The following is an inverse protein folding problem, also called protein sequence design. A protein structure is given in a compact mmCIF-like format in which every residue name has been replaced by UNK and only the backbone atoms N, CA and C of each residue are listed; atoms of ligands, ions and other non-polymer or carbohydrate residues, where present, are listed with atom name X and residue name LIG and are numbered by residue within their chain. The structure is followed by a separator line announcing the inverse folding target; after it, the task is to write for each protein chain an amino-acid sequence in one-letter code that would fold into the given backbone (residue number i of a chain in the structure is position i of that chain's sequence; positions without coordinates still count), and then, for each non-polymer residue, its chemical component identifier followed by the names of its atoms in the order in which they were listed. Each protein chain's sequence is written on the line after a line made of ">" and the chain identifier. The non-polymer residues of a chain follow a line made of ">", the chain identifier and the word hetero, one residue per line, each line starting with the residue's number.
data_IF_419543193768
#
_entry.id   IF_419543193768
#
_cell.length_a   1.000
_cell.length_b   1.000
_cell.length_c   1.000
_cell.angle_alpha   90.00
_cell.angle_beta   90.00
_cell.angle_gamma   90.00
#
_symmetry.space_group_name_H-M   'P 1'
#
loop_
_entity.id
_entity.type
_entity.pdbx_description
1 polymer ?
#
# COMPACT_ATOMS: atom_id res chain seq x y z
N UNK A 1 -22.61 14.79 6.71
CA UNK A 1 -20.78 15.09 6.41
C UNK A 1 -20.29 13.71 5.98
N UNK A 2 -19.71 13.57 4.87
CA UNK A 2 -18.90 12.77 4.30
C UNK A 2 -18.26 12.33 4.66
N UNK A 3 -17.89 11.20 4.58
CA UNK A 3 -16.55 10.05 5.25
C UNK A 3 -15.47 9.66 4.60
N UNK A 4 -14.78 8.99 5.26
CA UNK A 4 -13.36 8.65 4.44
C UNK A 4 -13.61 6.70 4.11
N UNK A 5 -14.89 6.17 4.62
CA UNK A 5 -14.98 5.01 4.34
C UNK A 5 -15.91 4.52 3.57
N UNK A 6 -15.73 3.92 2.63
CA UNK A 6 -16.55 3.91 1.41
C UNK A 6 -17.08 2.32 1.91
N UNK A 7 -16.95 1.75 2.46
CA UNK A 7 -17.48 0.27 3.14
C UNK A 7 -18.74 0.47 4.31
N UNK A 8 -18.81 1.87 4.81
CA UNK A 8 -19.76 2.21 6.10
C UNK A 8 -20.95 2.70 5.33
N UNK A 9 -22.29 2.15 6.43
CA UNK A 9 -23.71 2.21 6.19
C UNK A 9 -23.70 3.92 5.37
N UNK A 10 -23.31 4.81 6.07
CA UNK A 10 -23.31 6.35 5.38
C UNK A 10 -23.14 6.23 4.15
N UNK A 11 -21.79 5.47 3.40
CA UNK A 11 -21.53 5.27 2.02
C UNK A 11 -22.37 4.47 1.34
N UNK A 12 -23.59 3.40 1.76
CA UNK A 12 -24.57 2.93 1.29
C UNK A 12 -25.74 4.03 0.82
N UNK A 13 -25.82 4.33 2.12
CA UNK A 13 -27.00 5.49 2.02
C UNK A 13 -26.48 6.65 1.14
N UNK A 14 -25.77 7.35 1.11
CA UNK A 14 -25.23 7.76 -0.06
C UNK A 14 -25.37 7.88 -1.51
N UNK A 15 -25.12 6.47 -1.54
CA UNK A 15 -25.14 5.77 -2.69
C UNK A 15 -26.28 5.96 -3.54
N UNK A 16 -27.48 5.41 -2.13
CA UNK A 16 -28.64 5.12 -2.63
C UNK A 16 -29.28 6.33 -3.32
N UNK A 17 -28.99 7.42 -2.36
CA UNK A 17 -29.08 9.18 -2.33
C UNK A 17 -28.82 9.12 -3.78
N UNK A 18 -27.71 9.31 -4.21
CA UNK A 18 -27.10 9.43 -5.16
C UNK A 18 -28.00 8.59 -6.43
N UNK A 19 -28.21 7.41 -6.51
CA UNK A 19 -28.77 6.47 -7.67
C UNK A 19 -30.50 7.19 -7.78
N UNK A 20 -30.93 7.70 -6.75
CA UNK A 20 -32.32 7.91 -7.08
C UNK A 20 -32.33 9.08 -7.72
N UNK A 21 -31.69 10.46 -6.75
CA UNK A 21 -31.50 11.65 -7.62
C UNK A 21 -31.26 11.71 -9.38
N UNK A 22 -30.39 10.77 -9.42
CA UNK A 22 -29.58 10.15 -11.09
C UNK A 22 -31.14 9.41 -12.00
N UNK A 23 -32.21 9.34 -11.07
CA UNK A 23 -33.48 8.60 -11.42
C UNK A 23 -32.63 6.98 -11.86
N UNK A 24 -31.21 6.22 -11.54
CA UNK A 24 -31.34 4.83 -11.53
C UNK A 24 -32.04 4.52 -10.48
N UNK A 25 -32.98 4.51 -9.22
CA UNK A 25 -33.56 3.82 -8.54
C UNK A 25 -34.80 4.46 -7.83
N UNK A 26 -36.12 4.66 -8.22
CA UNK A 26 -37.49 4.73 -7.07
C UNK A 26 -37.34 4.10 -5.59
N UNK A 27 -37.95 5.41 -4.84
CA UNK A 27 -38.09 4.57 -3.67
C UNK A 27 -38.52 5.78 -3.24
N UNK A 28 -40.71 5.83 -3.07
CA UNK A 28 -41.08 7.11 -2.93
C UNK A 28 -41.21 7.09 -1.16
N UNK A 29 -40.39 6.52 -0.44
CA UNK A 29 -40.21 6.83 0.91
C UNK A 29 -39.16 7.09 1.51
N UNK A 30 -38.25 7.79 0.44
CA UNK A 30 -36.62 8.14 0.25
C UNK A 30 -36.49 9.23 -0.07
N UNK A 31 -36.35 10.51 0.38
CA UNK A 31 -36.34 11.95 -0.52
C UNK A 31 -34.94 12.12 -0.30
N UNK A 32 -34.09 12.17 -1.22
CA UNK A 32 -32.57 12.15 -1.02
C UNK A 32 -32.23 13.75 -1.20
N UNK A 33 -31.25 14.41 -0.59
CA UNK A 33 -30.67 15.95 -0.70
C UNK A 33 -29.59 15.84 -0.16
N UNK A 34 -28.61 15.65 -0.94
CA UNK A 34 -27.11 16.02 -0.94
C UNK A 34 -26.91 17.17 -1.51
N UNK A 35 -25.58 18.15 -0.27
CA UNK A 35 -24.97 18.69 -0.16
C UNK A 35 -23.31 19.09 -0.10
N UNK A 36 -22.87 18.39 -1.24
CA UNK A 36 -21.29 18.02 -1.68
C UNK A 36 -20.69 18.39 -2.85
N UNK A 37 -19.79 18.76 -2.59
CA UNK A 37 -18.78 19.10 -3.86
C UNK A 37 -18.32 17.90 -4.55
N UNK A 38 -18.66 17.70 -6.16
CA UNK A 38 -18.06 16.98 -7.02
C UNK A 38 -16.88 16.58 -7.51
N UNK A 39 -16.40 15.07 -7.42
CA UNK A 39 -14.73 14.84 -7.22
C UNK A 39 -13.77 15.71 -8.38
N UNK A 40 -14.61 15.88 -9.20
CA UNK A 40 -14.01 16.88 -10.74
C UNK A 40 -14.38 18.16 -10.54
N UNK A 41 -15.21 18.84 -9.48
CA UNK A 41 -15.06 20.43 -8.88
C UNK A 41 -14.00 21.28 -8.26
N UNK A 42 -13.78 22.36 -8.54
CA UNK A 42 -12.33 22.46 -8.13
C UNK A 42 -13.02 22.97 -6.54
N UNK A 43 -12.30 22.89 -5.81
CA UNK A 43 -12.74 23.11 -4.29
C UNK A 43 -11.94 24.34 -3.94
N UNK A 44 -10.85 24.83 -4.51
CA UNK A 44 -10.81 26.29 -4.20
C UNK A 44 -11.79 26.88 -4.75
N UNK A 45 -12.60 27.11 -5.21
CA UNK A 45 -13.71 28.24 -6.23
C UNK A 45 -14.38 28.41 -4.76
N UNK A 46 -14.67 29.67 -4.13
CA UNK A 46 -15.73 30.35 -3.25
C UNK A 46 -16.69 29.71 -3.91
N UNK A 47 -17.80 30.06 -4.97
CA UNK A 47 -18.88 29.56 -5.12
C UNK A 47 -19.18 28.11 -5.44
N UNK A 48 -18.45 27.24 -5.21
CA UNK A 48 -18.52 25.99 -4.87
C UNK A 48 -18.52 25.43 -3.26
N UNK A 49 -18.13 26.52 -2.87
CA UNK A 49 -18.63 26.63 -0.80
C UNK A 49 -20.03 26.64 -0.79
N UNK A 50 -20.27 27.93 -1.17
CA UNK A 50 -21.63 27.96 -0.95
C UNK A 50 -22.69 26.87 -1.61
N UNK A 51 -22.29 26.23 -2.26
CA UNK A 51 -23.17 24.66 -3.11
C UNK A 51 -23.02 23.94 -1.96
N UNK A 52 -22.17 23.33 -1.53
CA UNK A 52 -21.76 22.95 -0.09
C UNK A 52 -22.42 23.24 1.10
N UNK A 53 -22.63 24.39 1.71
CA UNK A 53 -22.98 25.02 2.84
C UNK A 53 -24.14 25.46 2.43
N UNK A 54 -25.44 25.29 2.84
CA UNK A 54 -26.52 26.26 2.09
C UNK A 54 -26.93 27.08 3.12
N UNK A 55 -26.63 26.94 4.05
CA UNK A 55 -26.38 28.17 5.58
C UNK A 55 -25.51 29.27 5.24
N UNK A 56 -24.39 28.94 4.37
CA UNK A 56 -22.94 29.57 4.40
C UNK A 56 -23.86 31.16 4.30
N UNK A 57 -22.99 32.35 4.95
CA UNK A 57 -23.51 33.58 5.10
C UNK A 57 -24.50 33.97 6.15
N UNK A 58 -25.53 32.85 6.67
CA UNK A 58 -26.30 32.85 7.88
C UNK A 58 -25.52 32.43 9.14
N UNK A 59 -25.55 31.15 9.16
CA UNK A 59 -25.30 30.76 10.64
C UNK A 59 -23.81 30.17 10.40
N UNK A 60 -22.83 30.62 9.32
CA UNK A 60 -21.17 30.15 9.46
C UNK A 60 -20.92 31.46 8.18
N UNK A 61 -19.82 32.28 9.11
CA UNK A 61 -19.12 33.31 8.26
C UNK A 61 -18.78 33.00 7.08
N UNK A 62 -18.43 33.71 6.15
CA UNK A 62 -17.35 33.11 5.06
C UNK A 62 -15.85 33.07 5.16
N UNK A 63 -15.46 34.13 5.97
CA UNK A 63 -14.49 34.29 6.64
C UNK A 63 -13.85 33.17 7.84
N UNK A 64 -14.75 32.79 7.83
CA UNK A 64 -14.22 31.08 9.09
C UNK A 64 -14.14 30.29 7.93
N UNK A 65 -14.37 30.14 6.66
CA UNK A 65 -14.56 29.12 5.56
C UNK A 65 -13.12 29.31 5.08
N UNK A 66 -12.59 30.11 4.90
CA UNK A 66 -11.13 31.52 3.79
C UNK A 66 -10.51 30.81 5.32
N UNK A 67 -10.69 30.99 6.73
CA UNK A 67 -9.20 30.72 7.25
C UNK A 67 -9.12 29.46 7.14
N UNK A 68 -10.38 28.25 7.23
CA UNK A 68 -10.07 26.93 6.92
C UNK A 68 -9.39 27.03 5.97
N UNK A 69 -9.71 27.41 4.42
CA UNK A 69 -8.85 27.27 3.51
C UNK A 69 -7.96 27.52 3.55
N UNK A 70 -7.58 28.82 3.86
CA UNK A 70 -6.14 29.38 3.77
C UNK A 70 -5.11 27.87 4.66
N UNK A 71 -5.71 27.59 5.70
CA UNK A 71 -4.74 25.94 6.66
C UNK A 71 -4.88 24.88 5.79
N UNK A 72 -5.92 25.33 4.93
CA UNK A 72 -6.05 23.22 3.91
C UNK A 72 -5.20 23.79 3.05
N UNK A 73 -3.92 24.67 2.55
CA UNK A 73 -3.15 25.11 1.45
C UNK A 73 -1.84 24.52 2.32
N UNK A 74 -1.59 24.52 3.78
CA UNK A 74 -0.68 24.34 4.33
C UNK A 74 -0.45 22.73 4.18
N UNK A 75 -0.81 21.61 4.42
CA UNK A 75 -0.55 20.40 4.24
C UNK A 75 -1.72 19.57 3.75
N UNK A 76 -1.44 18.45 2.81
CA UNK A 76 -2.53 17.70 2.52
C UNK A 76 -3.43 16.86 3.30
N UNK A 77 -3.49 16.65 4.88
CA UNK A 77 -3.78 16.76 5.82
C UNK A 77 -5.31 17.55 5.84
N UNK A 78 -4.55 19.06 6.14
CA UNK A 78 -5.54 19.96 6.06
C UNK A 78 -6.33 20.17 4.94
N UNK A 79 -6.08 20.00 3.44
CA UNK A 79 -6.96 19.88 2.36
C UNK A 79 -7.73 18.64 2.59
N UNK A 80 -7.55 17.77 2.83
CA UNK A 80 -8.44 16.50 3.07
C UNK A 80 -9.67 16.64 4.40
N UNK A 81 -9.45 17.41 5.54
CA UNK A 81 -10.13 17.94 6.49
C UNK A 81 -11.17 19.17 5.37
N UNK A 82 -10.60 19.59 4.92
CA UNK A 82 -11.71 21.14 4.67
C UNK A 82 -12.24 20.46 3.35
N UNK A 83 -11.91 19.48 2.74
CA UNK A 83 -12.53 19.05 1.65
C UNK A 83 -14.11 18.29 2.27
N UNK A 84 -13.87 17.32 3.28
CA UNK A 84 -14.50 16.32 3.54
C UNK A 84 -15.19 17.35 4.93
N UNK A 85 -15.00 18.37 5.77
CA UNK A 85 -15.98 18.89 6.94
C UNK A 85 -16.26 19.99 6.07
N UNK A 86 -15.72 20.71 5.16
CA UNK A 86 -16.43 21.86 4.84
C UNK A 86 -17.16 21.54 3.45
N UNK A 87 -16.94 20.83 2.14
CA UNK A 87 -16.99 20.79 1.14
C UNK A 87 -17.78 19.51 0.99
N UNK A 88 -18.27 18.38 2.04
CA UNK A 88 -18.87 16.89 2.18
C UNK A 88 -18.28 16.18 0.64
N UNK A 89 -17.05 16.10 0.58
CA UNK A 89 -16.52 15.65 -0.09
C UNK A 89 -15.87 14.17 0.37
N UNK A 90 -16.56 13.25 -0.47
CA UNK A 90 -16.04 11.82 0.10
C UNK A 90 -14.21 11.97 -0.06
N UNK A 91 -13.74 11.90 0.72
CA UNK A 91 -11.60 11.79 0.82
C UNK A 91 -11.46 10.59 0.98
N UNK A 92 -10.40 10.09 0.16
CA UNK A 92 -9.89 8.96 0.24
C UNK A 92 -9.27 8.59 1.59
N UNK A 93 -8.85 8.91 2.90
CA UNK A 93 -8.04 8.86 3.65
C UNK A 93 -7.64 10.47 3.93
N UNK A 94 -7.60 10.95 5.22
CA UNK A 94 -7.07 11.69 6.24
C UNK A 94 -5.54 12.07 5.83
N UNK A 95 -4.77 11.13 5.48
CA UNK A 95 -3.05 11.74 5.40
C UNK A 95 -3.03 10.30 4.12
N UNK A 96 -3.02 10.43 3.01
CA UNK A 96 -1.81 9.62 2.22
C UNK A 96 -0.32 9.84 2.52
N UNK A 97 0.04 8.54 3.02
CA UNK A 97 1.80 8.49 3.45
C UNK A 97 2.38 8.72 2.61
N UNK A 98 2.52 7.73 0.96
CA UNK A 98 3.16 7.78 -0.10
C UNK A 98 2.41 9.22 -0.72
N UNK A 99 3.38 9.97 -1.41
CA UNK A 99 3.20 11.05 -2.48
C UNK A 99 3.20 9.73 -3.61
N UNK A 100 2.03 9.77 -4.44
CA UNK A 100 1.87 8.58 -5.66
C UNK A 100 2.24 9.45 -6.96
N UNK A 101 2.10 10.92 -6.75
CA UNK A 101 2.96 11.82 -8.07
C UNK A 101 4.44 11.01 -8.12
N UNK A 102 5.05 10.90 -6.77
CA UNK A 102 6.40 10.34 -6.41
C UNK A 102 6.99 9.12 -6.73
N UNK A 103 5.45 8.38 -5.86
CA UNK A 103 5.84 6.93 -6.57
C UNK A 103 5.79 6.35 -8.16
N UNK A 104 4.63 7.18 -8.66
CA UNK A 104 4.78 7.14 -9.93
C UNK A 104 5.97 7.11 -11.11
N UNK A 105 6.61 8.14 -10.58
CA UNK A 105 8.05 8.47 -11.71
C UNK A 105 9.12 7.33 -10.78
N UNK A 106 8.77 6.33 -10.06
CA UNK A 106 9.46 5.52 -9.61
C UNK A 106 8.97 4.17 -10.10
N UNK A 107 7.92 4.61 -11.62
CA UNK A 107 7.56 3.28 -12.11
C UNK A 107 8.71 2.76 -13.27
N UNK A 108 9.74 2.67 -13.89
CA UNK A 108 10.20 2.43 -15.16
C UNK A 108 10.91 1.17 -15.16
N UNK A 109 10.57 0.39 -16.26
CA UNK A 109 10.86 -0.54 -16.64
C UNK A 109 11.86 -1.37 -16.01
N UNK A 110 11.64 -2.55 -15.25
CA UNK A 110 12.16 -3.73 -14.58
C UNK A 110 11.98 -4.87 -15.56
N UNK A 111 12.80 -5.10 -16.10
CA UNK A 111 13.12 -6.19 -16.83
C UNK A 111 13.90 -7.78 -15.94
N UNK A 112 12.87 -8.82 -15.23
CA UNK A 112 13.36 -9.78 -15.11
C UNK A 112 15.00 -10.77 -15.19
N UNK A 113 14.75 -10.62 -16.56
CA UNK A 113 15.98 -11.26 -16.84
C UNK A 113 17.43 -10.44 -16.69
N UNK A 114 16.92 -9.23 -16.62
CA UNK A 114 18.69 -8.54 -16.18
C UNK A 114 18.89 -8.74 -14.46
N UNK A 115 17.96 -9.80 -13.88
CA UNK A 115 18.05 -9.47 -12.49
C UNK A 115 18.58 -10.85 -12.02
N UNK A 116 18.89 -12.17 -13.01
CA UNK A 116 18.98 -13.37 -12.79
C UNK A 116 20.59 -13.06 -12.22
N UNK A 117 20.60 -14.16 -11.28
CA UNK A 117 21.56 -14.30 -10.37
C UNK A 117 21.93 -13.53 -9.31
N UNK A 118 21.56 -12.70 -9.85
CA UNK A 118 21.44 -11.01 -8.47
C UNK A 118 21.51 -11.39 -7.23
N UNK A 119 21.93 -10.66 -6.13
CA UNK A 119 21.50 -11.02 -4.77
C UNK A 119 19.74 -10.49 -4.23
N UNK A 120 19.19 -11.06 -3.92
CA UNK A 120 17.92 -10.17 -3.58
C UNK A 120 17.32 -10.68 -1.90
N UNK A 121 16.59 -9.79 -1.67
CA UNK A 121 16.01 -10.21 -0.39
C UNK A 121 14.01 -9.79 -0.35
N UNK A 122 13.93 -10.94 0.03
CA UNK A 122 12.34 -10.96 0.11
C UNK A 122 11.62 -10.43 1.51
N UNK A 123 10.16 -10.13 0.84
CA UNK A 123 9.35 -9.89 2.01
C UNK A 123 8.03 -10.86 1.79
N UNK A 124 7.78 -11.41 2.83
CA UNK A 124 6.59 -12.25 2.84
C UNK A 124 5.81 -12.41 3.11
N UNK A 125 4.59 -11.69 3.10
CA UNK A 125 3.12 -11.42 3.90
C UNK A 125 2.26 -12.63 3.54
N UNK A 126 2.02 -13.53 4.44
CA UNK A 126 0.53 -14.55 4.50
C UNK A 126 -0.36 -14.61 4.70
N UNK A 127 -1.37 -14.38 3.99
CA UNK A 127 -2.51 -14.35 4.33
C UNK A 127 -3.77 -15.93 4.03
N UNK A 128 -4.62 -15.96 4.79
CA UNK A 128 -5.55 -17.41 5.11
C UNK A 128 -6.57 -17.48 4.87
N UNK A 129 -7.56 -16.01 4.27
CA UNK A 129 -8.47 -16.22 3.99
C UNK A 129 -9.10 -15.07 3.57
N UNK A 130 -8.46 -13.88 3.45
CA UNK A 130 -9.48 -12.50 3.67
C UNK A 130 -8.54 -11.04 2.50
N UNK A 131 -6.71 -11.16 3.15
CA UNK A 131 -6.04 -10.60 2.71
C UNK A 131 -5.50 -10.74 1.04
N UNK A 132 -4.66 -10.28 0.58
CA UNK A 132 -3.88 -11.00 -0.25
C UNK A 132 -2.63 -11.43 -0.02
N UNK A 133 -2.05 -13.08 -0.17
CA UNK A 133 -0.98 -13.74 0.02
C UNK A 133 0.21 -12.78 -1.02
N UNK A 134 1.34 -12.14 -0.45
CA UNK A 134 2.60 -10.94 -1.07
C UNK A 134 3.54 -11.99 -1.30
N UNK A 135 4.33 -11.96 -2.12
CA UNK A 135 5.86 -11.53 -2.08
C UNK A 135 6.40 -11.11 -2.75
N UNK A 136 7.53 -9.68 -2.21
CA UNK A 136 8.34 -8.50 -2.80
C UNK A 136 9.55 -8.80 -2.64
N UNK A 137 10.58 -9.29 -3.80
CA UNK A 137 11.88 -9.47 -4.06
C UNK A 137 12.38 -7.92 -4.03
N UNK A 138 13.19 -7.60 -3.37
CA UNK A 138 14.37 -6.59 -3.31
C UNK A 138 15.72 -6.49 -3.93
N UNK A 139 15.90 -6.16 -4.68
CA UNK A 139 17.61 -6.11 -5.40
C UNK A 139 18.00 -4.80 -5.17
N UNK A 140 19.48 -4.84 -4.10
CA UNK A 140 19.63 -3.57 -3.71
C UNK A 140 20.99 -2.95 -4.53
N UNK A 141 21.00 -1.90 -4.83
CA UNK A 141 21.86 -1.24 -6.11
C UNK A 141 23.31 -1.50 -5.82
N UNK A 142 24.26 -2.25 -6.95
CA UNK A 142 25.34 -2.55 -6.92
C UNK A 142 26.18 -1.22 -6.58
N UNK A 143 25.82 -0.22 -7.27
CA UNK A 143 26.32 1.20 -7.02
C UNK A 143 25.74 2.32 -6.93
N UNK A 144 26.94 3.38 -6.42
CA UNK A 144 25.58 4.33 -6.46
C UNK A 144 24.79 4.92 -7.20
N UNK A 145 24.95 4.87 -8.56
CA UNK A 145 24.36 5.56 -9.70
C UNK A 145 22.54 4.61 -10.19
N UNK A 146 22.64 3.32 -9.49
CA UNK A 146 21.78 2.07 -9.55
C UNK A 146 20.28 2.49 -8.84
N UNK A 147 19.64 2.32 -8.83
CA UNK A 147 18.46 2.51 -8.03
C UNK A 147 17.58 0.79 -7.33
N UNK A 148 17.36 0.67 -6.29
CA UNK A 148 16.17 -0.56 -5.66
C UNK A 148 15.62 -1.01 -6.86
N UNK A 149 15.66 -2.19 -7.44
CA UNK A 149 14.68 -2.84 -8.10
C UNK A 149 13.65 -3.72 -7.15
N UNK A 150 12.79 -3.64 -8.01
CA UNK A 150 11.50 -4.21 -7.20
C UNK A 150 10.45 -5.55 -8.18
N UNK A 151 10.75 -6.14 -7.26
CA UNK A 151 9.71 -7.98 -8.16
C UNK A 151 8.36 -7.62 -7.21
N UNK A 152 7.23 -7.76 -7.54
CA UNK A 152 6.57 -8.48 -6.28
C UNK A 152 5.29 -9.06 -7.29
N UNK A 153 4.70 -10.12 -6.59
CA UNK A 153 4.05 -11.50 -6.68
C UNK A 153 2.85 -10.89 -5.52
N UNK A 154 1.72 -11.58 -6.54
CA UNK A 154 0.33 -11.74 -5.62
C UNK A 154 -0.43 -12.60 -5.78
N UNK A 155 -1.01 -13.55 -4.77
CA UNK A 155 -1.88 -14.69 -4.47
C UNK A 155 -3.38 -14.51 -4.14
N UNK A 156 -4.10 -15.05 -5.00
CA UNK A 156 -5.53 -14.92 -4.00
C UNK A 156 -5.92 -16.22 -4.51
N UNK A 157 -7.23 -17.27 -3.69
CA UNK A 157 -8.08 -18.01 -3.96
C UNK A 157 -8.70 -17.83 -5.18
N UNK A 158 -9.04 -18.83 -6.23
CA UNK A 158 -9.39 -18.62 -7.26
C UNK A 158 -11.36 -18.89 -7.08
N UNK A 159 -11.87 -19.73 -6.39
CA UNK A 159 -13.03 -19.77 -6.03
C UNK A 159 -13.60 -18.19 -5.61
N UNK A 160 -12.70 -17.59 -4.54
CA UNK A 160 -13.21 -16.72 -3.83
C UNK A 160 -13.00 -15.43 -5.00
N UNK A 161 -12.13 -15.28 -5.74
CA UNK A 161 -11.92 -13.92 -6.80
C UNK A 161 -13.24 -12.97 -7.30
N UNK A 162 -14.55 -13.93 -7.23
CA UNK A 162 -15.17 -13.19 -8.41
C UNK A 162 -16.56 -12.64 -6.95
N UNK A 163 -16.27 -13.17 -6.08
CA UNK A 163 -17.19 -12.66 -4.95
C UNK A 163 -16.07 -11.31 -4.23
N UNK A 164 -14.64 -11.41 -4.32
CA UNK A 164 -14.03 -10.53 -3.93
C UNK A 164 -14.15 -9.01 -4.33
N UNK A 165 -14.01 -8.94 -5.56
CA UNK A 165 -14.82 -8.44 -6.89
C UNK A 165 -15.59 -7.36 -6.74
N UNK A 166 -16.73 -8.44 -6.07
CA UNK A 166 -17.77 -7.59 -5.52
C UNK A 166 -17.97 -7.03 -4.56
N UNK A 167 -17.61 -7.69 -3.33
CA UNK A 167 -17.32 -7.08 -1.91
C UNK A 167 -16.75 -5.98 -2.14
N UNK A 168 -15.58 -6.15 -2.45
CA UNK A 168 -14.35 -5.02 -2.35
C UNK A 168 -14.31 -3.83 -3.05
N UNK A 169 -15.12 -3.75 -4.48
CA UNK A 169 -15.08 -3.68 -5.94
C UNK A 169 -13.51 -2.84 -6.51
N UNK A 170 -13.22 -3.73 -6.37
CA UNK A 170 -11.74 -3.66 -6.72
C UNK A 170 -11.12 -4.69 -7.81
N UNK A 171 -10.45 -4.22 -9.14
CA UNK A 171 -10.39 -5.20 -10.47
C UNK A 171 -9.87 -6.27 -10.29
N UNK A 172 -10.04 -6.97 -9.53
CA UNK A 172 -8.40 -8.27 -9.16
C UNK A 172 -8.77 -9.39 -10.11
N UNK A 173 -9.82 -9.29 -10.86
CA UNK A 173 -10.14 -9.95 -12.53
C UNK A 173 -9.68 -9.70 -13.52
N UNK A 174 -9.34 -8.66 -13.72
CA UNK A 174 -8.33 -7.53 -14.45
C UNK A 174 -7.08 -7.92 -14.14
N UNK A 175 -6.70 -7.55 -13.14
CA UNK A 175 -5.31 -8.30 -12.79
C UNK A 175 -5.06 -9.43 -12.66
N UNK A 176 -5.96 -10.12 -12.51
CA UNK A 176 -5.29 -11.47 -12.55
C UNK A 176 -5.17 -12.18 -14.48
N UNK A 177 -5.94 -11.87 -14.89
CA UNK A 177 -5.81 -11.63 -16.29
C UNK A 177 -5.07 -11.25 -17.05
N UNK A 178 -4.40 -10.41 -16.55
CA UNK A 178 -2.86 -9.41 -17.04
C UNK A 178 -2.27 -9.64 -16.63
N UNK A 179 -1.83 -11.02 -15.54
CA UNK A 179 -0.82 -11.48 -14.71
C UNK A 179 -0.56 -10.69 -13.53
N UNK A 180 -0.67 -9.81 -13.08
CA UNK A 180 -0.32 -9.30 -12.25
C UNK A 180 -0.78 -9.71 -10.44
N UNK A 181 -2.22 -11.08 -10.87
CA UNK A 181 -2.42 -11.47 -9.50
C UNK A 181 -2.19 -12.71 -10.15
N UNK A 182 -1.77 -13.92 -9.64
CA UNK A 182 -2.02 -15.31 -9.64
C UNK A 182 -2.89 -15.83 -8.61
N UNK A 183 -4.22 -16.76 -9.47
CA UNK A 183 -4.56 -17.41 -8.13
C UNK A 183 -4.52 -18.87 -8.43
N UNK A 184 -4.45 -19.45 -6.84
CA UNK A 184 -4.32 -20.91 -5.89
C UNK A 184 -5.80 -21.53 -6.27
N UNK A 185 -5.92 -22.84 -6.67
CA UNK A 185 -6.71 -23.43 -6.74
C UNK A 185 -8.03 -23.32 -5.45
N UNK A 186 -8.95 -23.26 -4.93
CA UNK A 186 -9.78 -23.83 -4.37
C UNK A 186 -10.27 -22.37 -3.54
N UNK A 187 -10.45 -22.70 -2.45
CA UNK A 187 -11.25 -21.32 -1.56
C UNK A 187 -9.91 -20.47 -0.71
N UNK A 188 -9.32 -21.27 -0.40
CA UNK A 188 -7.70 -20.56 0.19
C UNK A 188 -6.94 -20.83 -0.29
N UNK A 189 -5.47 -19.92 0.29
CA UNK A 189 -4.62 -19.87 -0.35
C UNK A 189 -3.55 -21.04 -0.15
N UNK A 190 -3.26 -21.77 -1.44
CA UNK A 190 -2.82 -23.22 -1.20
C UNK A 190 -1.27 -22.76 -1.60
N UNK A 191 -0.46 -22.84 0.35
CA UNK A 191 0.86 -22.48 0.16
C UNK A 191 1.72 -23.24 -0.65
N UNK A 192 1.57 -24.31 -0.73
CA UNK A 192 2.39 -25.06 -2.05
C UNK A 192 2.63 -25.02 -2.76
N UNK A 193 1.68 -24.33 -3.50
CA UNK A 193 1.72 -23.53 -4.78
C UNK A 193 3.03 -22.56 -4.79
N UNK A 194 2.58 -21.72 -3.73
CA UNK A 194 3.57 -20.49 -3.50
C UNK A 194 5.34 -21.15 -2.97
N UNK A 195 5.62 -22.30 -1.93
CA UNK A 195 6.36 -22.63 -1.59
C UNK A 195 7.24 -23.07 -2.75
N UNK A 196 6.73 -23.58 -4.12
CA UNK A 196 7.53 -23.72 -5.50
C UNK A 196 7.57 -22.89 -6.42
N UNK A 197 7.18 -21.87 -6.16
CA UNK A 197 7.11 -20.44 -6.98
C UNK A 197 8.08 -20.08 -6.31
N UNK A 198 8.59 -20.06 -4.99
CA UNK A 198 9.58 -19.71 -4.52
C UNK A 198 10.81 -19.98 -4.48
N UNK A 199 11.11 -21.42 -4.69
CA UNK A 199 11.93 -22.36 -5.14
C UNK A 199 12.39 -22.11 -6.91
N UNK A 200 11.34 -21.80 -7.19
CA UNK A 200 11.60 -21.52 -8.76
C UNK A 200 11.96 -20.06 -9.02
N UNK A 201 12.23 -18.94 -8.01
CA UNK A 201 12.47 -18.07 -8.05
C UNK A 201 14.03 -18.22 -7.29
N UNK A 202 14.06 -18.85 -6.19
CA UNK A 202 15.59 -19.17 -5.82
C UNK A 202 16.58 -19.96 -6.92
N UNK A 203 15.65 -20.56 -7.75
CA UNK A 203 16.89 -20.92 -9.26
C UNK A 203 17.08 -20.08 -9.83
N UNK A 204 16.46 -18.92 -10.29
CA UNK A 204 16.56 -17.48 -10.97
C UNK A 204 17.45 -16.36 -10.52
N UNK A 205 17.20 -16.29 -8.79
CA UNK A 205 17.84 -15.15 -8.26
C UNK A 205 18.44 -16.07 -7.01
N UNK A 206 19.50 -14.89 -6.70
CA UNK A 206 20.22 -15.30 -5.42
C UNK A 206 19.28 -14.97 -4.02
N UNK A 207 18.53 -15.60 -3.73
CA UNK A 207 17.39 -14.64 -2.54
C UNK A 207 18.35 -15.09 -1.05
N UNK A 208 18.73 -14.35 -0.73
CA UNK A 208 19.63 -14.03 0.60
C UNK A 208 18.54 -14.19 2.07
N UNK A 209 18.23 -13.67 1.93
CA UNK A 209 16.81 -13.71 3.21
C UNK A 209 15.72 -13.53 3.08
N UNK A 210 14.14 -14.34 3.41
CA UNK A 210 12.74 -14.12 3.82
C UNK A 210 12.54 -13.38 4.97
N UNK A 211 12.15 -12.21 4.73
CA UNK A 211 11.00 -11.44 6.36
C UNK A 211 10.28 -12.24 5.95
N UNK A 212 9.37 -12.51 6.96
CA UNK A 212 7.81 -13.16 7.16
C UNK A 212 7.34 -12.56 8.56
N UNK A 213 5.95 -12.44 8.24
CA UNK A 213 5.06 -11.88 9.46
C UNK A 213 5.62 -13.40 10.90
N UNK A 214 5.69 -13.36 11.67
CA UNK A 214 5.45 -14.57 12.86
C UNK A 214 4.94 -15.12 13.13
N UNK A 215 3.66 -14.39 12.66
CA UNK A 215 2.27 -15.14 12.89
C UNK A 215 1.38 -15.65 11.94
N UNK A 216 1.09 -17.02 11.61
CA UNK A 216 0.46 -18.23 10.84
C UNK A 216 1.49 -18.40 9.96
N UNK A 217 2.79 -18.72 9.52
CA UNK A 217 3.39 -19.27 8.82
C UNK A 217 4.38 -20.26 9.44
N UNK A 218 4.13 -21.01 10.38
CA UNK A 218 5.15 -22.33 11.05
C UNK A 218 5.32 -22.92 10.14
N UNK A 219 4.36 -23.45 9.01
CA UNK A 219 4.89 -24.79 8.15
C UNK A 219 5.58 -24.53 6.93
N UNK A 220 4.81 -23.45 6.49
CA UNK A 220 5.85 -22.78 4.93
C UNK A 220 7.25 -22.36 5.48
N UNK A 221 7.71 -21.94 6.81
CA UNK A 221 8.68 -21.61 6.92
C UNK A 221 10.04 -22.78 6.99
N UNK A 222 8.80 -23.44 7.86
CA UNK A 222 9.97 -25.00 8.03
C UNK A 222 10.08 -25.48 6.75
N UNK A 223 9.35 -25.78 5.82
CA UNK A 223 9.47 -25.94 4.48
C UNK A 223 10.49 -25.40 3.49
N UNK A 224 10.25 -24.12 3.64
CA UNK A 224 11.50 -23.10 2.94
C UNK A 224 13.04 -23.46 3.29
N UNK A 225 13.00 -23.58 4.76
CA UNK A 225 14.50 -23.85 5.70
C UNK A 225 14.80 -25.05 4.98
N UNK A 226 13.70 -26.02 4.97
CA UNK A 226 14.27 -27.36 4.53
C UNK A 226 14.91 -27.40 3.11
N UNK A 227 14.28 -26.49 2.30
CA UNK A 227 14.71 -25.95 1.02
C UNK A 227 15.80 -25.20 0.80
N UNK A 228 16.73 -24.81 1.80
CA UNK A 228 18.07 -23.94 1.90
C UNK A 228 17.49 -22.34 2.09
N UNK A 229 16.53 -21.81 2.43
CA UNK A 229 15.83 -20.41 2.65
C UNK A 229 16.50 -19.92 3.67
N UNK A 230 17.15 -19.33 3.74
CA UNK A 230 17.35 -17.90 5.06
C UNK A 230 15.85 -17.43 5.92
N UNK A 231 15.41 -17.92 6.78
CA UNK A 231 13.87 -17.66 7.27
C UNK A 231 13.94 -16.25 8.14
N UNK A 232 13.66 -14.81 8.17
CA UNK A 232 13.73 -14.09 8.88
C UNK A 232 12.35 -13.84 9.45
N UNK A 233 12.36 -13.81 10.88
CA UNK A 233 10.74 -13.33 11.38
C UNK A 233 11.12 -11.64 11.42
N UNK A 234 10.08 -10.88 11.06
CA UNK A 234 9.85 -9.99 11.16
C UNK A 234 8.53 -9.37 11.96
N UNK A 235 8.81 -8.13 12.75
CA UNK A 235 7.92 -7.80 13.51
C UNK A 235 7.12 -6.42 13.04
N UNK A 236 5.86 -6.79 13.26
CA UNK A 236 5.07 -5.55 12.92
C UNK A 236 4.55 -4.44 13.72
N UNK A 237 5.43 -3.98 14.53
CA UNK A 237 5.47 -3.29 15.26
C UNK A 237 6.33 -2.03 14.65
N UNK A 238 6.28 -0.70 15.83
CA UNK A 238 7.33 0.24 15.22
C UNK A 238 8.71 0.37 15.36
N UNK A 239 9.16 -0.92 16.06
CA UNK A 239 10.26 -0.66 16.30
C UNK A 239 11.17 -1.35 14.69
N UNK A 240 10.52 -2.29 14.64
CA UNK A 240 11.48 -3.22 13.52
C UNK A 240 10.39 -2.50 11.65
N UNK A 241 9.40 -1.89 11.99
CA UNK A 241 8.94 -1.51 10.77
C UNK A 241 9.18 -0.01 10.39
N UNK A 242 9.71 0.55 11.57
CA UNK A 242 10.12 2.36 11.26
C UNK A 242 10.76 2.68 10.55
N UNK A 243 12.29 2.08 10.71
CA UNK A 243 13.63 2.25 10.03
C UNK A 243 13.14 2.08 8.48
N UNK A 244 12.76 0.75 8.09
CA UNK A 244 12.69 0.63 6.61
C UNK A 244 11.43 1.08 5.93
N UNK A 245 10.44 1.69 6.60
CA UNK A 245 9.24 2.56 5.85
C UNK A 245 9.81 4.36 5.90
N UNK A 246 10.68 4.75 7.07
CA UNK A 246 11.43 5.87 6.64
C UNK A 246 12.09 5.66 5.37
N UNK A 247 13.11 4.80 5.24
CA UNK A 247 13.55 4.72 4.24
C UNK A 247 13.24 4.40 2.93
N UNK A 248 12.07 3.92 2.74
CA UNK A 248 11.45 3.39 1.75
C UNK A 248 10.95 5.25 1.11
N UNK A 249 10.46 5.69 2.46
CA UNK A 249 9.76 7.23 1.73
C UNK A 249 10.88 7.79 1.11
N UNK A 250 11.95 7.57 1.64
CA UNK A 250 13.10 8.38 1.22
C UNK A 250 13.76 7.86 -0.45
N UNK A 251 14.08 6.81 -0.44
CA UNK A 251 14.51 6.46 -1.77
C UNK A 251 13.83 6.88 -2.99
N UNK A 252 12.04 6.83 -2.62
CA UNK A 252 11.26 6.96 -3.07
C UNK A 252 11.25 8.65 -3.49
N UNK A 253 11.26 9.58 -2.83
CA UNK A 253 11.61 10.98 -3.05
C UNK A 253 13.13 11.32 -3.36
N UNK A 254 13.86 10.65 -3.58
CA UNK A 254 15.06 10.26 -4.09
C UNK A 254 15.00 9.92 -5.84
N UNK A 255 14.33 9.41 -6.36
CA UNK A 255 13.64 8.57 -7.32
C UNK A 255 15.10 7.07 -7.66
N UNK A 256 15.09 6.74 -6.46
CA UNK A 256 16.36 5.55 -6.03
C UNK A 256 15.28 4.55 -5.95
N UNK A 257 13.99 4.34 -6.06
CA UNK A 257 13.28 2.93 -6.14
C UNK A 257 13.19 3.05 -7.91
N UNK A 258 13.24 1.34 -8.28
CA UNK A 258 12.17 1.03 -9.48
C UNK A 258 11.80 0.00 -9.28
N UNK A 259 9.82 0.24 -9.32
CA UNK A 259 9.00 -0.92 -9.16
C UNK A 259 7.95 -1.42 -10.06
N UNK A 260 9.12 -1.10 -11.83
CA UNK A 260 8.36 -1.33 -12.52
C UNK A 260 6.59 -1.04 -12.90
N UNK A 261 6.28 -0.35 -12.42
CA UNK A 261 4.66 0.53 -12.57
C UNK A 261 3.43 -0.52 -12.32
N UNK A 262 3.74 -1.70 -11.54
CA UNK A 262 2.94 -2.56 -10.68
C UNK A 262 1.82 -2.33 -10.52
N UNK A 263 0.48 -2.54 -10.92
CA UNK A 263 -1.03 -1.55 -10.48
C UNK A 263 -1.02 -2.33 -9.33
N UNK A 264 -0.96 -3.50 -8.84
CA UNK A 264 -1.45 -4.43 -7.71
C UNK A 264 -0.28 -3.54 -6.21
N UNK A 265 1.11 -3.23 -6.87
CA UNK A 265 1.24 -2.58 -5.74
C UNK A 265 1.52 -1.18 -5.10
N UNK A 266 1.17 -0.32 -6.99
CA UNK A 266 0.48 0.84 -6.88
C UNK A 266 -0.60 1.42 -5.72
N UNK A 267 -1.60 0.62 -6.33
CA UNK A 267 -2.58 -0.01 -5.43
C UNK A 267 -2.55 -0.20 -3.75
N UNK A 268 -1.90 -1.10 -3.64
CA UNK A 268 -1.65 -0.87 -2.25
C UNK A 268 -0.69 0.14 -1.44
N UNK A 269 0.17 0.56 -2.06
CA UNK A 269 0.03 2.36 -1.38
C UNK A 269 -0.69 3.63 -1.83
N UNK A 270 -1.51 3.24 -2.39
CA UNK A 270 -2.65 4.27 -2.18
C UNK A 270 -3.36 4.20 -1.10
N UNK A 271 -3.33 2.74 -0.82
CA UNK A 271 -4.39 2.36 0.33
C UNK A 271 -3.73 2.75 1.69
N UNK A 272 -2.32 2.84 1.81
CA UNK A 272 -1.82 2.79 3.11
C UNK A 272 -1.48 3.80 3.78
N UNK A 273 -1.94 3.39 4.76
CA UNK A 273 -1.89 4.28 6.22
C UNK A 273 -0.78 3.88 7.08
N UNK A 274 -0.43 5.06 7.69
CA UNK A 274 1.08 5.17 8.67
C UNK A 274 0.55 5.18 10.02
N UNK A 275 0.78 4.69 10.83
CA UNK A 275 0.65 5.44 12.42
C UNK A 275 1.64 5.85 12.72
N UNK A 276 2.16 7.13 13.50
CA UNK A 276 3.01 7.56 13.78
C UNK A 276 2.66 7.46 15.12
N UNK A 277 4.09 7.23 16.17
CA UNK A 277 3.85 7.24 17.67
C UNK A 277 4.77 8.45 18.45
N UNK A 278 4.49 8.78 19.47
CA UNK A 278 4.89 9.98 19.74
C UNK A 278 6.22 10.36 19.69
N UNK A 279 7.52 9.28 19.73
CA UNK A 279 8.56 9.13 19.23
C UNK A 279 8.84 9.85 17.92
N UNK A 280 8.06 9.72 17.42
CA UNK A 280 7.90 10.23 15.55
C UNK A 280 8.70 8.69 14.95
N UNK A 281 7.89 7.49 15.38
CA UNK A 281 8.09 6.31 14.92
C UNK A 281 7.28 6.25 14.00
N UNK A 282 7.26 5.17 12.84
CA UNK A 282 6.56 4.75 12.00
C UNK A 282 5.75 3.31 11.45
N UNK A 283 4.62 3.07 11.42
CA UNK A 283 4.42 1.81 10.88
C UNK A 283 3.45 1.53 9.87
N UNK A 284 3.11 1.15 9.37
CA UNK A 284 2.00 0.51 8.28
C UNK A 284 1.11 0.05 9.00
N UNK A 285 -0.61 0.45 9.23
CA UNK A 285 -1.55 0.10 9.81
C UNK A 285 -2.30 -0.48 8.76
N UNK A 286 -3.01 -1.73 9.07
CA UNK A 286 -3.53 -2.97 7.84
C UNK A 286 -5.12 -2.10 8.48
N UNK A 287 -5.50 -2.12 9.92
CA UNK A 287 -6.79 -1.83 10.46
C UNK A 287 -7.13 -0.40 9.70
N UNK A 288 -6.39 1.09 9.47
CA UNK A 288 -6.84 2.15 9.18
C UNK A 288 -6.74 2.38 7.84
N UNK A 289 -5.94 1.32 7.47
CA UNK A 289 -5.95 1.48 5.46
C UNK A 289 -7.08 1.35 4.77
N UNK A 290 -7.32 2.09 3.89
CA UNK A 290 -8.61 2.48 3.30
C UNK A 290 -8.60 0.76 2.66
N UNK A 291 -8.13 -0.22 2.09
CA UNK A 291 -7.94 -1.21 1.57
C UNK A 291 -6.73 -2.15 1.53
N UNK A 292 -6.41 -3.39 0.84
CA UNK A 292 -5.23 -4.07 1.19
C UNK A 292 -3.77 -3.27 1.23
N UNK A 293 -3.06 -3.82 2.26
CA UNK A 293 -1.70 -3.24 1.93
C UNK A 293 -0.35 -4.12 1.98
N UNK A 294 -1.31 -5.38 1.84
CA UNK A 294 0.08 -6.60 2.21
C UNK A 294 1.32 -6.14 1.35
N UNK A 295 1.37 -6.02 -0.40
CA UNK A 295 1.99 -6.29 -0.65
C UNK A 295 3.36 -4.67 -0.26
N UNK A 296 2.92 -3.37 0.30
CA UNK A 296 3.81 -2.34 0.85
C UNK A 296 4.04 -3.14 1.96
N UNK A 297 3.40 -3.88 3.04
CA UNK A 297 4.25 -4.28 4.43
C UNK A 297 5.17 -5.56 3.63
N UNK A 298 4.88 -6.41 2.45
CA UNK A 298 6.12 -7.11 1.97
C UNK A 298 6.96 -6.44 1.42
N UNK A 299 7.04 -4.95 1.06
CA UNK A 299 8.36 -4.37 0.73
C UNK A 299 9.18 -3.92 1.49
N UNK A 300 8.29 -3.61 2.38
CA UNK A 300 9.03 -2.69 3.61
C UNK A 300 9.32 -3.70 4.19
N UNK A 301 9.30 -5.45 4.71
CA UNK A 301 9.61 -6.51 5.02
C UNK A 301 11.32 -6.51 4.49
N UNK A 302 11.15 -6.12 3.14
CA UNK A 302 12.24 -7.03 1.89
C UNK A 302 13.00 -5.75 2.29
N UNK A 303 12.99 -4.66 2.13
CA UNK A 303 13.76 -3.30 2.25
C UNK A 303 14.51 -3.51 3.34
N UNK A 304 13.91 -3.93 4.46
CA UNK A 304 15.12 -3.57 5.90
C UNK A 304 16.00 -4.98 5.76
N UNK A 305 15.79 -6.18 4.92
CA UNK A 305 16.68 -7.16 4.99
C UNK A 305 17.94 -6.82 3.92
N UNK A 306 17.45 -5.65 2.74
CA UNK A 306 18.11 -5.32 2.36
C UNK A 306 19.49 -4.34 2.75
N UNK A 307 18.79 -3.43 3.49
CA UNK A 307 19.35 -2.42 4.28
C UNK A 307 20.65 -2.86 5.26
N UNK A 308 19.86 -4.11 6.02
CA UNK A 308 20.92 -4.74 7.23
C UNK A 308 22.26 -5.23 6.26
N UNK A 309 22.04 -6.05 5.21
CA UNK A 309 23.08 -6.62 4.83
C UNK A 309 24.05 -5.54 3.90
N UNK A 310 23.58 -4.92 3.08
CA UNK A 310 24.49 -3.65 2.60
C UNK A 310 25.17 -2.75 3.51
N UNK A 311 25.35 -3.06 4.88
CA UNK A 311 25.64 -2.03 5.84
C UNK A 311 27.01 -3.31 6.34
N UNK A 312 26.89 -4.65 6.17
CA UNK A 312 27.35 -6.14 6.85
C UNK A 312 28.60 -6.18 5.67
N UNK A 313 28.50 -5.61 4.65
CA UNK A 313 29.92 -6.00 3.66
C UNK A 313 31.02 -5.11 3.56
N UNK A 314 30.14 -3.66 4.31
CA UNK A 314 31.78 -2.72 5.14
C UNK A 314 32.36 -3.31 6.35
N UNK A 315 32.32 -4.51 6.61
CA UNK A 315 32.87 -4.33 8.31
C UNK A 315 34.54 -4.27 7.93
N UNK A 316 35.36 -3.40 8.09
CA UNK A 316 36.71 -3.17 7.51
C UNK A 316 37.76 -4.50 8.65
N UNK A 317 36.72 -4.81 9.69
CA UNK A 317 37.46 -6.44 9.90
C UNK A 317 38.08 -7.66 9.23
N UNK A 318 37.07 -7.90 7.95
CA UNK A 318 37.23 -9.29 7.21
C UNK A 318 38.45 -9.02 6.23
N UNK A 319 39.04 -7.99 5.94
CA UNK A 319 40.36 -7.70 5.60
C UNK A 319 41.77 -7.32 6.24
N UNK A 320 41.69 -6.90 7.90
CA UNK A 320 42.98 -7.70 8.68
C UNK A 320 42.93 -9.09 9.09
N UNK A 321 43.69 -10.14 8.75
CA UNK A 321 44.40 -11.10 8.97
C UNK A 321 44.85 -10.62 10.70
N UNK A 322 44.54 -11.62 11.64
CA UNK A 322 45.42 -11.49 12.51
C UNK A 322 46.80 -11.59 13.27
N UNK A 323 47.28 -10.51 12.88
CA UNK A 323 48.56 -10.15 13.36
C UNK A 323 48.86 -10.52 15.15
N UNK A 324 49.57 -11.96 14.66
CA UNK A 324 50.08 -12.48 16.22
C UNK A 324 51.23 -11.88 16.14
N UNK A 325 51.62 -11.10 17.37
CA UNK A 325 52.42 -10.82 18.36
C UNK A 325 53.02 -11.93 18.97
#
# INVERSE_FOLDING_TARGET
>A
TAGTDRNSVCWEVHQKALDILEGRKHDPRFYPVVYGLPDNADWQDEQNWYKCNPSLGYTITIDKVRDAYHKALETPADENMFRQLRLNQWVKQSIRWMPMDKWDECGGVVDPYQLEGRACYAGLDLSSTSDLTTLVLVFPPRDENESYMVLPFFWLPEDTLALRVRRDHVMYDQWERQGFIQTTEGNVVHYGAIEKFICELGERYNIREIAYDRWNATMMVQTLEDDGFTMIPFGQGFRDMSPPTKELMRIVLEHRLNHGGHPVLRWNFDNAYVRTDPAGNLKLDKEKSTEKIDGAVALVMALDRAMKNQNGSDSVYNDRGLLLL
#
